data_IF_675396189786
#
_entry.id   IF_675396189786
#
_cell.length_a   1.000
_cell.length_b   1.000
_cell.length_c   1.000
_cell.angle_alpha   90.00
_cell.angle_beta   90.00
_cell.angle_gamma   90.00
#
_symmetry.space_group_name_H-M   'P 1'
#
loop_
_entity.id
_entity.type
_entity.pdbx_description
1 polymer ?
#
# COMPACT_ATOMS: atom_id res chain seq x y z
N UNK A 1 -4.71 -27.83 -19.00
CA UNK A 1 -6.16 -26.85 -18.59
C UNK A 1 -6.60 -28.03 -17.33
N UNK A 2 -6.15 -29.20 -17.30
CA UNK A 2 -6.57 -29.97 -15.84
C UNK A 2 -5.88 -29.94 -15.15
N UNK A 3 -4.02 -29.62 -15.12
CA UNK A 3 -3.59 -29.30 -13.89
C UNK A 3 -4.20 -27.94 -12.54
N UNK A 4 -4.56 -27.38 -13.31
CA UNK A 4 -5.12 -26.30 -12.64
C UNK A 4 -6.11 -26.10 -11.81
N UNK A 5 -6.75 -27.19 -12.08
CA UNK A 5 -8.00 -27.49 -11.33
C UNK A 5 -7.50 -28.08 -9.91
N UNK A 6 -6.56 -28.73 -9.38
CA UNK A 6 -6.16 -29.45 -8.54
C UNK A 6 -5.27 -28.35 -7.68
N UNK A 7 -5.07 -27.40 -7.85
CA UNK A 7 -4.31 -26.57 -6.86
C UNK A 7 -5.39 -25.61 -6.44
N UNK A 8 -6.68 -25.33 -6.56
CA UNK A 8 -7.55 -24.68 -5.94
C UNK A 8 -7.40 -24.51 -4.24
N UNK A 9 -7.64 -25.79 -3.42
CA UNK A 9 -7.36 -25.62 -2.24
C UNK A 9 -6.22 -25.50 -1.91
N UNK A 10 -5.94 -24.40 -0.91
CA UNK A 10 -5.18 -24.62 0.12
C UNK A 10 -3.71 -24.02 0.30
N UNK A 11 -3.11 -23.55 -0.46
CA UNK A 11 -1.47 -23.69 -0.82
C UNK A 11 -0.82 -23.24 -2.03
N UNK A 12 -1.54 -21.73 -1.81
CA UNK A 12 -0.70 -21.00 -2.83
C UNK A 12 0.76 -20.61 -2.65
N UNK A 13 1.42 -21.17 -2.07
CA UNK A 13 2.78 -20.97 -2.22
C UNK A 13 3.47 -22.64 -2.39
N UNK A 14 3.13 -23.12 -2.61
CA UNK A 14 3.74 -24.74 -2.49
C UNK A 14 3.96 -24.87 -4.34
N UNK A 15 3.42 -24.60 -5.27
CA UNK A 15 3.58 -24.36 -6.52
C UNK A 15 5.20 -23.70 -6.59
N UNK A 16 5.21 -22.51 -5.81
CA UNK A 16 6.33 -21.38 -6.28
C UNK A 16 7.35 -21.88 -5.79
N UNK A 17 7.28 -23.05 -3.89
CA UNK A 17 8.34 -23.55 -3.63
C UNK A 17 8.89 -24.72 -4.67
N UNK A 18 8.41 -25.22 -5.17
CA UNK A 18 9.02 -26.32 -6.29
C UNK A 18 9.69 -25.46 -7.40
N UNK A 19 9.21 -24.37 -7.96
CA UNK A 19 9.59 -23.76 -9.13
C UNK A 19 11.13 -23.22 -8.63
N UNK A 20 10.98 -22.64 -7.20
CA UNK A 20 12.08 -21.90 -6.59
C UNK A 20 13.50 -22.97 -7.03
N UNK A 21 12.97 -23.95 -6.84
CA UNK A 21 14.08 -24.95 -6.36
C UNK A 21 14.35 -25.65 -8.07
N UNK A 22 13.58 -25.64 -8.95
CA UNK A 22 14.16 -26.36 -10.03
C UNK A 22 14.65 -25.31 -11.11
N UNK A 23 13.99 -24.10 -11.01
CA UNK A 23 14.52 -22.89 -11.75
C UNK A 23 14.28 -21.56 -10.74
N UNK A 24 15.57 -21.28 -10.38
CA UNK A 24 16.00 -20.30 -9.58
C UNK A 24 15.46 -18.87 -10.43
N UNK A 25 16.11 -18.97 -11.48
CA UNK A 25 15.63 -17.63 -12.36
C UNK A 25 14.47 -16.97 -12.81
N UNK A 26 13.70 -18.01 -12.49
CA UNK A 26 11.91 -17.66 -13.36
C UNK A 26 11.60 -16.60 -12.86
N UNK A 27 11.30 -16.33 -11.67
CA UNK A 27 10.84 -14.90 -11.59
C UNK A 27 11.59 -13.81 -12.07
N UNK A 28 13.00 -14.06 -11.86
CA UNK A 28 13.97 -12.66 -12.87
C UNK A 28 13.64 -12.62 -14.32
N UNK A 29 13.74 -13.80 -14.95
CA UNK A 29 13.52 -13.69 -16.22
C UNK A 29 12.14 -13.60 -16.94
N UNK A 30 11.01 -14.25 -15.91
CA UNK A 30 10.05 -13.73 -16.36
C UNK A 30 9.59 -11.83 -16.17
N UNK A 31 9.97 -11.59 -15.48
CA UNK A 31 9.39 -9.83 -15.00
C UNK A 31 10.27 -8.83 -15.83
N UNK A 32 11.57 -9.56 -16.45
CA UNK A 32 12.98 -8.97 -17.25
C UNK A 32 11.81 -8.37 -18.52
N UNK A 33 11.02 -8.95 -18.93
CA UNK A 33 10.77 -9.17 -20.56
C UNK A 33 9.41 -7.64 -20.58
N UNK A 34 9.06 -7.48 -19.32
CA UNK A 34 7.73 -6.11 -19.56
C UNK A 34 8.23 -5.03 -19.57
N UNK A 35 7.30 -4.56 -20.49
CA UNK A 35 8.10 -2.92 -20.93
C UNK A 35 8.00 -2.15 -20.13
N UNK A 36 7.28 -2.15 -19.10
CA UNK A 36 7.58 -1.11 -18.14
C UNK A 36 7.84 -1.75 -16.82
N UNK A 37 8.11 -2.62 -16.62
CA UNK A 37 9.00 -3.44 -15.33
C UNK A 37 7.81 -3.32 -14.64
N UNK A 38 8.74 -3.41 -13.01
CA UNK A 38 7.64 -3.72 -11.67
C UNK A 38 7.66 -2.58 -11.00
N UNK A 39 6.43 -2.40 -10.55
CA UNK A 39 5.86 -1.25 -9.48
C UNK A 39 5.82 -2.02 -8.30
N UNK A 40 6.89 -1.59 -7.44
CA UNK A 40 6.77 -2.32 -5.98
C UNK A 40 5.93 -1.65 -5.00
N UNK A 41 5.13 -2.36 -4.34
CA UNK A 41 4.31 -1.65 -3.50
C UNK A 41 4.55 -2.40 -2.07
N UNK A 42 5.22 -1.87 -1.11
CA UNK A 42 5.42 -2.16 0.68
C UNK A 42 5.27 -0.85 1.72
N UNK A 43 5.29 -1.07 2.75
CA UNK A 43 4.74 -0.52 4.12
C UNK A 43 4.17 -1.39 4.97
N UNK A 44 4.08 -0.99 6.10
CA UNK A 44 3.14 -1.50 7.10
C UNK A 44 1.71 -1.91 6.91
N UNK A 45 1.13 -0.52 6.21
CA UNK A 45 -0.67 -0.84 6.02
C UNK A 45 -1.10 -0.26 5.08
N UNK A 46 -1.92 -0.53 4.44
CA UNK A 46 -2.56 0.04 2.64
C UNK A 46 -1.74 -0.49 1.77
N UNK A 47 -0.81 -1.98 1.82
CA UNK A 47 -0.77 -2.43 0.66
C UNK A 47 -1.55 -3.14 -0.52
N UNK A 48 -2.39 -3.67 0.26
CA UNK A 48 -3.28 -4.20 -0.39
C UNK A 48 -4.29 -3.19 -1.56
N UNK A 49 -4.71 -2.33 -1.16
CA UNK A 49 -5.74 -1.77 -1.30
C UNK A 49 -4.83 -0.66 -2.43
N UNK A 50 -3.82 0.20 -2.29
CA UNK A 50 -2.76 0.81 -2.91
C UNK A 50 -2.82 0.01 -3.84
N UNK A 51 -2.08 -0.92 -4.39
CA UNK A 51 -1.90 -1.75 -5.50
C UNK A 51 -2.79 -2.10 -6.13
N UNK A 52 -3.89 -2.45 -5.97
CA UNK A 52 -5.61 -2.65 -6.30
C UNK A 52 -5.97 -1.27 -6.99
N UNK A 53 -5.86 -0.10 -6.66
CA UNK A 53 -5.63 1.45 -7.57
C UNK A 53 -4.65 1.76 -8.00
N UNK A 54 -3.28 1.54 -7.92
CA UNK A 54 -2.64 1.54 -9.02
C UNK A 54 -2.34 0.66 -10.31
N UNK A 55 -3.19 -0.41 -10.20
CA UNK A 55 -3.62 -1.82 -10.86
C UNK A 55 -4.36 -0.90 -11.80
N UNK A 56 -5.87 -0.66 -11.56
CA UNK A 56 -6.82 -0.33 -12.12
C UNK A 56 -6.77 0.76 -12.56
N UNK A 57 -5.96 2.13 -12.25
CA UNK A 57 -5.29 3.37 -12.98
C UNK A 57 -4.40 3.01 -13.99
N UNK A 58 -3.23 1.93 -13.98
CA UNK A 58 -2.69 1.60 -15.23
C UNK A 58 -3.89 0.70 -16.51
N UNK A 59 -4.31 -0.09 -15.81
CA UNK A 59 -5.26 -0.52 -16.90
C UNK A 59 -6.33 0.57 -17.72
N UNK A 60 -6.73 1.47 -16.84
CA UNK A 60 -7.70 2.48 -17.56
C UNK A 60 -6.75 3.23 -18.40
N UNK A 61 -5.37 3.77 -18.47
CA UNK A 61 -4.72 3.76 -19.14
C UNK A 61 -4.40 2.73 -20.37
N UNK A 62 -4.99 1.91 -20.23
CA UNK A 62 -4.79 0.94 -21.56
C UNK A 62 -3.71 0.16 -21.33
N UNK A 63 -2.70 -0.50 -20.27
CA UNK A 63 -1.77 -1.16 -20.08
C UNK A 63 -2.40 -2.33 -19.26
N UNK A 64 -1.83 -3.50 -20.16
CA UNK A 64 -1.61 -5.29 -19.41
C UNK A 64 -0.88 -4.90 -17.99
N UNK A 65 -2.05 -5.09 -16.79
CA UNK A 65 -1.12 -5.31 -15.43
C UNK A 65 -1.23 -6.96 -15.14
N UNK A 66 -0.14 -7.55 -14.31
CA UNK A 66 -0.03 -8.45 -13.45
C UNK A 66 0.03 -7.77 -12.25
N UNK A 67 -0.94 -8.63 -11.43
CA UNK A 67 -0.74 -8.07 -9.57
C UNK A 67 -0.91 -9.57 -9.13
N UNK A 68 -0.21 -9.63 -8.22
CA UNK A 68 -0.26 -10.78 -7.36
C UNK A 68 -1.78 -10.72 -6.60
N UNK A 69 -1.95 -11.88 -6.44
CA UNK A 69 -3.77 -11.92 -5.65
C UNK A 69 -3.42 -11.57 -4.41
N UNK A 70 -4.13 -10.87 -3.59
CA UNK A 70 -4.52 -10.70 -2.03
C UNK A 70 -3.44 -11.87 -1.07
N UNK A 71 -3.33 -11.52 -0.28
CA UNK A 71 -2.39 -12.54 0.54
C UNK A 71 -1.40 -13.16 -0.02
N UNK A 72 -1.05 -12.84 -1.38
CA UNK A 72 0.18 -13.47 -1.65
C UNK A 72 1.54 -12.46 -1.88
N UNK A 73 1.77 -12.04 -1.08
CA UNK A 73 2.48 -10.92 -0.05
C UNK A 73 4.22 -11.45 -0.16
N UNK A 74 4.58 -12.58 -0.62
CA UNK A 74 5.77 -13.04 -0.25
C UNK A 74 5.88 -13.66 -1.73
N UNK A 75 7.53 -13.64 -1.75
CA UNK A 75 8.07 -14.19 -3.05
C UNK A 75 7.47 -15.30 -3.77
N UNK A 76 7.19 -16.34 -2.97
CA UNK A 76 6.82 -17.48 -3.85
C UNK A 76 5.21 -17.51 -4.21
N UNK A 77 4.79 -16.73 -3.36
CA UNK A 77 3.14 -16.46 -3.96
C UNK A 77 3.06 -15.62 -5.37
N UNK A 78 3.94 -14.78 -5.33
CA UNK A 78 4.07 -14.06 -7.02
C UNK A 78 4.60 -15.15 -7.63
N UNK A 79 5.71 -15.72 -7.41
CA UNK A 79 5.97 -17.04 -8.19
C UNK A 79 4.55 -17.96 -9.23
N UNK A 80 4.01 -18.56 -7.74
CA UNK A 80 2.77 -19.24 -7.96
C UNK A 80 1.84 -18.38 -8.53
N UNK A 81 1.65 -17.21 -8.77
CA UNK A 81 0.62 -16.48 -9.07
C UNK A 81 1.09 -16.16 -11.25
N UNK A 82 2.56 -15.89 -11.07
CA UNK A 82 2.95 -16.19 -12.49
C UNK A 82 3.27 -17.23 -13.02
N UNK A 83 2.79 -18.86 -12.31
CA UNK A 83 2.74 -19.87 -13.19
C UNK A 83 1.26 -19.99 -13.12
N UNK A 84 0.49 -19.05 -13.28
CA UNK A 84 -1.50 -19.49 -13.79
C UNK A 84 -1.84 -18.22 -14.86
N UNK A 85 -0.31 -17.57 -15.24
CA UNK A 85 -0.97 -16.65 -16.12
C UNK A 85 0.32 -16.86 -17.15
N UNK A 86 1.58 -17.30 -16.46
CA UNK A 86 2.46 -17.26 -18.01
C UNK A 86 2.30 -19.21 -18.77
N UNK A 87 1.77 -18.45 -20.03
CA UNK A 87 1.52 -19.85 -20.81
C UNK A 87 2.74 -20.76 -21.11
N UNK A 88 2.43 -21.67 -21.82
CA UNK A 88 3.65 -22.81 -21.66
C UNK A 88 4.72 -21.96 -23.29
N UNK A 89 4.59 -21.19 -23.94
CA UNK A 89 5.62 -19.57 -24.35
C UNK A 89 6.50 -19.73 -23.54
N UNK A 90 5.86 -19.81 -22.17
CA UNK A 90 7.17 -19.01 -20.65
C UNK A 90 7.12 -17.73 -20.79
N UNK A 91 6.04 -16.44 -21.71
CA UNK A 91 6.20 -15.19 -21.90
C UNK A 91 4.87 -14.78 -20.92
N UNK A 92 5.21 -13.85 -19.96
CA UNK A 92 3.79 -13.09 -19.37
C UNK A 92 3.42 -11.96 -20.07
N UNK A 93 2.02 -12.21 -20.15
CA UNK A 93 1.40 -11.38 -21.84
C UNK A 93 0.87 -9.79 -20.64
N UNK A 94 1.99 -9.15 -20.09
CA UNK A 94 1.21 -8.27 -19.43
C UNK A 94 2.52 -7.34 -19.86
N UNK A 95 2.10 -6.16 -19.81
CA UNK A 95 2.85 -4.74 -19.82
C UNK A 95 3.87 -4.49 -18.46
N UNK A 96 3.22 -4.48 -17.45
CA UNK A 96 3.77 -4.00 -16.00
C UNK A 96 3.29 -5.12 -15.09
N UNK A 97 4.36 -4.82 -14.39
CA UNK A 97 3.84 -6.17 -13.01
C UNK A 97 3.38 -5.10 -11.49
N UNK A 98 2.33 -5.13 -10.58
CA UNK A 98 2.32 -4.38 -9.51
C UNK A 98 2.11 -5.11 -8.42
N UNK A 99 3.22 -5.30 -7.94
CA UNK A 99 3.60 -6.36 -6.70
C UNK A 99 3.12 -5.82 -5.40
N UNK A 100 2.30 -6.36 -4.74
CA UNK A 100 2.61 -6.21 -3.45
C UNK A 100 3.03 -6.97 -2.37
N UNK A 101 4.65 -6.47 -1.91
CA UNK A 101 5.10 -7.32 -0.83
C UNK A 101 5.06 -7.28 0.69
N UNK A 102 5.27 -8.10 1.31
CA UNK A 102 5.62 -7.43 3.02
C UNK A 102 7.10 -7.24 2.81
N UNK A 103 7.37 -6.50 4.29
CA UNK A 103 9.49 -5.71 3.95
C UNK A 103 10.36 -7.07 4.09
N UNK A 104 9.80 -7.72 4.99
CA UNK A 104 10.77 -8.79 4.26
C UNK A 104 10.85 -9.63 3.04
N UNK A 105 9.82 -9.52 2.69
CA UNK A 105 9.68 -10.52 1.53
C UNK A 105 10.55 -9.69 0.19
N UNK A 106 10.18 -8.04 0.06
CA UNK A 106 10.59 -7.08 -0.54
C UNK A 106 12.14 -7.12 -0.84
N UNK A 107 12.48 -7.36 -0.10
CA UNK A 107 13.94 -7.72 0.30
C UNK A 107 14.74 -8.15 -0.36
N UNK A 108 13.88 -9.56 -0.06
CA UNK A 108 14.45 -10.87 -0.82
C UNK A 108 14.01 -11.02 -2.08
N UNK A 109 12.72 -10.34 -2.78
CA UNK A 109 12.73 -9.82 -4.30
C UNK A 109 13.27 -9.37 -4.86
N UNK A 110 14.25 -7.90 -4.00
CA UNK A 110 15.21 -6.94 -4.46
C UNK A 110 16.09 -7.74 -4.96
N UNK A 111 16.68 -8.61 -4.28
CA UNK A 111 17.77 -9.62 -4.76
C UNK A 111 18.06 -10.15 -5.83
N UNK A 112 16.53 -10.06 -6.55
CA UNK A 112 16.53 -10.92 -7.91
C UNK A 112 16.05 -10.25 -8.45
N UNK A 113 15.12 -9.42 -8.23
CA UNK A 113 14.01 -8.56 -9.44
C UNK A 113 14.63 -7.01 -9.20
N UNK A 114 15.29 -6.10 -10.06
CA UNK A 114 15.16 -4.52 -9.30
C UNK A 114 14.09 -3.86 -9.76
N UNK A 115 13.06 -3.61 -9.15
CA UNK A 115 11.67 -3.05 -9.40
C UNK A 115 12.50 -1.24 -10.04
N UNK A 116 11.74 -1.54 -11.35
CA UNK A 116 11.68 0.09 -12.13
C UNK A 116 10.96 1.34 -10.84
N UNK A 117 9.89 0.87 -10.46
CA UNK A 117 9.12 1.89 -9.36
C UNK A 117 8.86 0.84 -8.20
N UNK A 118 9.25 2.06 -6.97
CA UNK A 118 8.87 1.70 -5.68
C UNK A 118 7.82 2.68 -5.17
N UNK A 119 7.31 2.28 -4.37
CA UNK A 119 5.94 2.86 -3.59
C UNK A 119 5.93 2.54 -2.56
N UNK A 120 6.63 3.41 -1.74
CA UNK A 120 6.60 3.21 0.04
C UNK A 120 6.03 3.51 0.69
N UNK A 121 5.38 3.04 1.86
CA UNK A 121 3.58 3.86 2.34
C UNK A 121 3.94 4.16 3.34
N UNK A 122 4.22 3.30 4.96
CA UNK A 122 4.44 3.94 6.24
C UNK A 122 5.30 2.65 6.41
N UNK A 123 5.49 3.10 7.74
CA UNK A 123 6.43 2.27 8.63
C UNK A 123 5.55 2.74 9.96
N UNK A 124 4.82 2.06 10.20
CA UNK A 124 3.64 1.72 11.71
C UNK A 124 4.50 0.76 12.62
N UNK A 125 3.99 1.12 13.89
CA UNK A 125 3.97 0.10 15.41
C UNK A 125 2.76 -1.15 15.04
N UNK A 126 2.99 -2.22 14.82
CA UNK A 126 2.48 -3.31 15.34
C UNK A 126 1.91 -3.53 16.59
N UNK A 127 0.26 -3.92 17.05
CA UNK A 127 0.04 -4.15 18.33
C UNK A 127 0.80 -4.75 19.23
N UNK A 128 1.38 -5.86 18.47
CA UNK A 128 2.61 -6.77 19.31
C UNK A 128 3.72 -5.92 19.25
N UNK A 129 4.32 -5.74 19.39
CA UNK A 129 5.50 -4.63 18.88
C UNK A 129 6.67 -4.78 19.92
N UNK A 130 7.76 -5.05 19.73
CA UNK A 130 8.92 -5.00 20.64
C UNK A 130 9.86 -4.18 20.24
N UNK A 131 10.49 -3.56 21.09
CA UNK A 131 11.37 -2.59 20.80
C UNK A 131 12.38 -2.66 19.89
N UNK A 132 12.21 -2.27 19.05
CA UNK A 132 13.41 -1.57 17.90
C UNK A 132 13.19 -2.59 16.33
N UNK A 133 11.63 -2.87 16.74
CA UNK A 133 11.11 -3.82 15.20
C UNK A 133 10.58 -2.71 14.16
N UNK A 134 10.39 -1.45 14.56
CA UNK A 134 9.58 -0.27 13.93
C UNK A 134 11.14 0.28 12.63
N UNK A 135 12.51 -0.24 13.73
CA UNK A 135 13.00 0.66 13.10
C UNK A 135 13.96 -0.75 11.95
N UNK A 136 13.91 -1.75 12.37
CA UNK A 136 14.34 -2.57 11.31
C UNK A 136 13.13 -2.63 10.38
N UNK A 137 12.07 -2.43 10.00
CA UNK A 137 11.15 -2.42 8.83
C UNK A 137 11.62 -1.36 8.54
N UNK A 138 11.96 -0.20 8.80
CA UNK A 138 12.53 1.00 8.05
C UNK A 138 13.76 0.43 7.07
N UNK A 139 14.50 -0.15 7.78
CA UNK A 139 15.73 -0.61 7.07
C UNK A 139 15.45 -1.24 5.86
N UNK A 140 14.16 -2.64 5.95
CA UNK A 140 13.94 -3.43 5.18
C UNK A 140 13.21 -2.51 3.66
N UNK A 141 12.77 -1.82 4.27
CA UNK A 141 12.08 -0.66 3.22
C UNK A 141 13.18 0.00 2.42
N UNK A 142 14.14 0.84 3.13
CA UNK A 142 15.46 1.62 2.69
C UNK A 142 16.12 0.78 1.35
N UNK A 143 16.25 -0.34 1.88
CA UNK A 143 17.05 -1.41 0.61
C UNK A 143 16.03 -1.84 -0.38
N UNK A 144 14.87 -1.47 -0.08
CA UNK A 144 13.51 -1.17 -1.63
C UNK A 144 14.08 -0.11 -2.44
N UNK A 145 13.99 1.03 -1.62
CA UNK A 145 14.72 2.07 -1.94
C UNK A 145 15.69 2.09 -2.73
N UNK A 146 16.59 1.10 -2.43
CA UNK A 146 18.15 1.85 -2.94
C UNK A 146 18.42 0.43 -4.10
N UNK A 147 17.57 -0.43 -4.04
CA UNK A 147 17.57 -1.07 -4.73
C UNK A 147 16.68 -0.82 -6.48
N UNK A 148 15.68 0.55 -6.32
CA UNK A 148 14.85 0.77 -7.56
C UNK A 148 15.43 1.66 -8.23
N UNK A 149 15.58 1.28 -9.88
CA UNK A 149 15.99 1.78 -10.88
C UNK A 149 15.65 3.18 -11.69
N UNK A 150 14.15 3.47 -11.55
CA UNK A 150 13.72 4.30 -11.91
C UNK A 150 12.73 5.32 -11.09
N UNK A 151 12.00 4.92 -10.00
CA UNK A 151 11.24 5.93 -9.41
C UNK A 151 10.64 5.39 -8.16
N UNK A 152 11.31 6.25 -6.89
CA UNK A 152 11.01 6.26 -5.83
C UNK A 152 9.95 6.78 -5.32
N UNK A 153 8.73 6.45 -4.73
CA UNK A 153 7.62 7.55 -4.37
C UNK A 153 7.33 7.21 -2.98
N UNK A 154 7.36 8.10 -2.35
CA UNK A 154 7.85 8.26 -0.77
C UNK A 154 6.87 8.93 0.24
N UNK A 155 6.00 8.57 1.03
CA UNK A 155 4.84 8.98 1.76
C UNK A 155 6.20 10.17 2.56
N UNK A 156 5.75 11.29 2.52
CA UNK A 156 6.16 12.79 2.94
C UNK A 156 6.22 12.77 4.59
N UNK A 157 4.67 12.40 4.66
CA UNK A 157 4.33 12.16 6.24
C UNK A 157 4.63 11.56 7.21
N UNK A 158 5.13 10.72 6.57
CA UNK A 158 6.57 9.68 7.49
C UNK A 158 7.47 10.12 7.51
N UNK A 159 8.33 10.12 8.79
CA UNK A 159 9.80 10.84 8.50
C UNK A 159 11.00 10.24 7.92
N UNK A 160 10.46 8.27 8.47
CA UNK A 160 10.95 7.51 8.19
C UNK A 160 10.90 7.06 6.92
N UNK A 161 10.19 6.81 6.56
CA UNK A 161 9.98 6.83 4.69
C UNK A 161 10.49 8.21 3.84
N UNK A 162 10.63 9.15 4.34
CA UNK A 162 10.72 10.51 3.91
C UNK A 162 12.32 10.49 3.53
N UNK A 163 12.94 10.25 4.09
CA UNK A 163 14.57 10.30 4.35
C UNK A 163 15.00 9.22 3.42
N UNK A 164 14.64 8.47 3.38
CA UNK A 164 14.70 7.34 2.16
C UNK A 164 15.33 8.18 0.47
N UNK A 165 14.95 9.08 0.53
CA UNK A 165 15.40 10.21 -0.12
C UNK A 165 17.25 10.18 -0.98
N UNK A 166 17.97 10.32 0.40
CA UNK A 166 19.44 10.17 0.78
C UNK A 166 19.94 9.19 0.40
N UNK A 167 19.02 7.75 0.26
CA UNK A 167 19.58 6.31 0.05
C UNK A 167 19.20 6.20 -1.33
N UNK A 168 18.24 6.96 -2.06
CA UNK A 168 17.68 6.34 -3.33
C UNK A 168 19.26 6.79 -4.62
N UNK A 169 19.51 5.50 -4.89
CA UNK A 169 21.00 5.50 -6.43
C UNK A 169 20.66 6.98 -7.52
N UNK A 170 21.63 7.34 -7.47
CA UNK A 170 21.77 8.40 -8.82
C UNK A 170 21.24 7.70 -9.84
N UNK A 171 20.69 8.63 -10.21
CA UNK A 171 20.10 8.63 -11.90
C UNK A 171 18.31 8.07 -11.72
N UNK A 172 18.38 7.64 -10.27
CA UNK A 172 16.67 6.94 -9.56
C UNK A 172 16.12 8.60 -9.58
N UNK A 173 14.82 8.45 -9.82
CA UNK A 173 13.77 9.56 -9.65
C UNK A 173 13.42 9.31 -7.95
N UNK A 174 12.88 11.13 -7.54
CA UNK A 174 12.09 10.45 -5.96
C UNK A 174 10.99 11.36 -6.32
N UNK A 175 9.70 11.15 -5.78
CA UNK A 175 8.39 11.68 -5.38
C UNK A 175 7.98 11.50 -4.42
N UNK A 176 7.39 12.21 -3.47
CA UNK A 176 6.43 12.63 -2.69
C UNK A 176 4.75 12.34 -2.70
N UNK A 177 4.39 11.44 -1.90
CA UNK A 177 2.88 11.90 -1.84
C UNK A 177 2.74 12.25 -0.34
N UNK A 178 1.32 12.74 0.01
CA UNK A 178 1.25 13.10 1.30
C UNK A 178 -0.19 14.12 1.00
N UNK A 179 -0.25 14.64 2.36
CA UNK A 179 -1.72 15.07 2.55
C UNK A 179 -0.71 17.08 2.22
N UNK A 180 -1.64 17.42 1.66
CA UNK A 180 -1.50 19.02 1.26
C UNK A 180 -1.68 19.75 2.53
N UNK A 181 -0.68 20.72 2.95
CA UNK A 181 -1.00 20.83 4.15
C UNK A 181 -2.41 22.10 4.45
N UNK A 182 -2.79 22.27 3.48
CA UNK A 182 -4.04 23.33 3.61
C UNK A 182 -5.83 22.38 3.97
N UNK A 183 -5.06 21.29 3.57
CA UNK A 183 -5.79 19.79 4.04
C UNK A 183 -5.88 19.01 5.27
N UNK A 184 -4.75 19.50 5.88
CA UNK A 184 -4.67 18.89 7.42
C UNK A 184 -5.46 19.08 8.64
N UNK A 185 -6.43 20.49 8.01
CA UNK A 185 -7.34 20.77 8.93
C UNK A 185 -8.90 19.66 9.10
N UNK A 186 -8.63 19.52 7.64
CA UNK A 186 -9.70 18.04 7.33
C UNK A 186 -9.41 16.61 7.76
N UNK A 187 -8.20 16.41 7.83
CA UNK A 187 -7.80 14.99 8.15
C UNK A 187 -6.65 15.16 9.22
N UNK A 188 -6.92 15.36 10.68
CA UNK A 188 -5.70 15.37 11.57
C UNK A 188 -5.74 13.92 11.83
N UNK A 189 -4.24 14.20 11.52
CA UNK A 189 -3.41 12.31 12.59
C UNK A 189 -4.00 11.95 13.96
N UNK A 190 -3.57 10.77 13.47
CA UNK A 190 -4.01 9.78 14.99
C UNK A 190 -3.00 10.92 16.33
N UNK A 191 -1.82 11.21 16.30
CA UNK A 191 -0.94 11.83 17.24
C UNK A 191 -2.18 13.75 17.96
N UNK A 192 -2.55 13.95 16.03
CA UNK A 192 -3.18 15.26 16.31
C UNK A 192 -4.52 15.42 17.24
N UNK A 193 -5.10 13.64 17.24
CA UNK A 193 -6.12 13.15 17.82
C UNK A 193 -5.98 12.77 19.04
N UNK A 194 -4.82 11.94 19.36
CA UNK A 194 -4.24 12.08 20.79
C UNK A 194 -3.75 13.31 21.51
N UNK A 195 -3.05 14.43 21.34
CA UNK A 195 -2.95 15.52 21.66
C UNK A 195 -4.06 15.95 22.41
N UNK A 196 -5.32 16.12 21.38
CA UNK A 196 -6.59 16.66 21.56
C UNK A 196 -7.38 15.94 22.91
N UNK A 197 -7.22 14.60 22.61
CA UNK A 197 -7.70 13.93 23.68
C UNK A 197 -7.08 14.12 25.43
N UNK A 198 -5.90 14.13 25.43
CA UNK A 198 -5.15 14.35 26.35
C UNK A 198 -5.37 15.92 27.09
N UNK A 199 -5.20 16.69 26.21
CA UNK A 199 -5.28 18.46 26.14
C UNK A 199 -6.86 18.23 26.57
N UNK A 200 -8.15 18.05 26.41
CA UNK A 200 -9.17 18.07 26.72
C UNK A 200 -9.24 17.15 28.08
N UNK A 201 -8.78 15.79 28.50
CA UNK A 201 -8.24 15.03 29.40
C UNK A 201 -7.78 15.83 30.96
N UNK A 202 -6.64 16.62 30.56
CA UNK A 202 -5.87 17.88 31.66
C UNK A 202 -6.94 18.87 31.94
N UNK A 203 -7.73 19.36 30.63
CA UNK A 203 -8.55 20.79 31.32
C UNK A 203 -9.72 20.09 32.04
N UNK A 204 -10.35 18.92 31.98
CA UNK A 204 -11.16 18.25 32.74
C UNK A 204 -10.71 18.25 34.50
N UNK A 205 -9.52 17.80 34.46
CA UNK A 205 -9.30 17.17 35.49
C UNK A 205 -8.05 18.47 36.48
N UNK A 206 -8.10 19.84 35.39
CA UNK A 206 -7.44 21.14 35.98
C UNK A 206 -8.53 22.00 36.60
N UNK A 207 -9.71 21.84 35.95
CA UNK A 207 -10.96 23.06 36.17
C UNK A 207 -12.18 22.15 37.06
N UNK A 208 -12.04 22.63 37.83
CA UNK A 208 -13.49 22.02 39.11
C UNK A 208 -14.77 22.72 38.10
N UNK A 209 -15.55 22.12 37.75
CA UNK A 209 -16.88 22.24 37.58
C UNK A 209 -17.56 23.15 36.04
N UNK A 210 -17.58 22.65 35.42
CA UNK A 210 -17.34 23.75 34.06
C UNK A 210 -18.52 24.26 34.15
N UNK A 211 -18.67 25.98 33.69
CA UNK A 211 -19.84 26.84 33.87
C UNK A 211 -20.66 27.03 32.60
N UNK A 212 -22.42 27.34 33.40
CA UNK A 212 -23.21 27.46 33.27
C UNK A 212 -23.12 27.57 31.27
N UNK A 213 -21.83 28.43 30.97
CA UNK A 213 -21.88 28.88 29.70
C UNK A 213 -21.40 27.80 28.81
N UNK A 214 -20.43 27.42 29.57
CA UNK A 214 -19.64 26.07 28.69
C UNK A 214 -20.89 24.70 27.84
N UNK A 215 -21.67 24.32 29.23
CA UNK A 215 -22.53 23.40 29.10
C UNK A 215 -23.96 24.30 27.50
N UNK A 216 -23.82 25.52 27.46
CA UNK A 216 -24.96 25.83 26.84
C UNK A 216 -24.47 26.25 25.50
N UNK A 217 -23.16 26.25 25.19
CA UNK A 217 -21.82 25.52 23.92
C UNK A 217 -22.19 24.44 24.11
N UNK A 218 -21.89 23.90 24.55
CA UNK A 218 -21.67 21.94 24.06
C UNK A 218 -23.20 21.51 23.76
N UNK A 219 -24.33 22.31 24.23
CA UNK A 219 -25.50 21.70 23.64
C UNK A 219 -26.14 22.26 22.45
N UNK A 220 -25.35 23.89 22.11
CA UNK A 220 -25.56 24.33 20.70
C UNK A 220 -24.85 23.45 19.40
N UNK A 221 -23.77 23.32 20.06
CA UNK A 221 -22.81 22.24 18.85
C UNK A 221 -23.51 20.92 18.61
N UNK A 222 -23.94 19.81 19.84
CA UNK A 222 -24.81 18.86 19.50
C UNK A 222 -25.95 18.99 19.00
N UNK A 223 -26.90 19.96 18.95
CA UNK A 223 -28.01 19.95 18.10
C UNK A 223 -27.51 20.65 16.83
N UNK A 224 -27.07 21.34 16.32
CA UNK A 224 -26.09 21.60 15.12
C UNK A 224 -25.37 20.16 14.04
N UNK A 225 -25.18 19.29 14.83
CA UNK A 225 -24.97 18.12 14.02
C UNK A 225 -26.93 17.45 13.97
N UNK A 226 -27.42 17.18 14.77
CA UNK A 226 -28.79 16.68 14.49
C UNK A 226 -29.34 16.97 13.81
N UNK A 227 -29.32 18.42 13.04
CA UNK A 227 -30.51 18.82 12.06
C UNK A 227 -29.74 18.83 10.67
N UNK A 228 -29.39 18.27 10.49
CA UNK A 228 -28.59 17.63 9.04
C UNK A 228 -29.73 17.18 8.39
N UNK A 229 -30.32 17.13 7.32
CA UNK A 229 -31.18 15.79 6.83
C UNK A 229 -30.34 15.27 5.65
N UNK A 230 -30.21 14.06 5.63
CA UNK A 230 -29.52 13.37 5.03
C UNK A 230 -29.57 13.41 3.23
N UNK A 231 -28.46 13.45 2.68
CA UNK A 231 -28.73 14.30 1.43
C UNK A 231 -29.80 13.05 0.35
N UNK A 232 -30.31 13.31 -0.47
CA UNK A 232 -30.98 12.77 -1.56
C UNK A 232 -30.35 11.86 -2.64
N UNK A 233 -30.14 10.37 -2.40
CA UNK A 233 -29.88 9.74 -3.37
C UNK A 233 -30.09 9.88 -4.96
N UNK A 234 -29.67 9.74 -5.82
CA UNK A 234 -29.80 10.47 -6.84
C UNK A 234 -30.50 9.48 -7.64
N UNK A 235 -31.79 10.14 -8.48
CA UNK A 235 -32.24 9.26 -8.94
C UNK A 235 -31.99 8.89 -10.44
N UNK A 236 -32.16 7.71 -10.52
CA UNK A 236 -32.01 6.75 -11.39
C UNK A 236 -32.41 7.28 -12.97
N UNK A 237 -31.81 7.15 -14.10
CA UNK A 237 -31.86 8.15 -15.33
C UNK A 237 -32.55 6.29 -16.05
N UNK A 238 -33.91 6.51 -16.50
CA UNK A 238 -34.31 5.17 -17.14
C UNK A 238 -33.37 5.43 -18.50
N UNK A 239 -33.23 4.46 -19.39
CA UNK A 239 -33.45 4.63 -20.50
C UNK A 239 -33.77 5.19 -21.51
N UNK A 240 -33.56 5.59 -22.50
CA UNK A 240 -34.67 6.32 -23.81
C UNK A 240 -34.50 4.83 -24.61
N UNK A 241 -35.60 4.41 -24.86
CA UNK A 241 -36.01 3.28 -26.25
C UNK A 241 -36.03 4.52 -27.43
N UNK A 242 -34.96 4.17 -28.26
CA UNK A 242 -35.38 4.20 -30.08
C UNK A 242 -33.99 3.82 -30.33
#
# INVERSE_FOLDING_TARGET
RGASRLLRHGGSAFPGKIVEQIDPGFLARTLADLPYGVVLVSGTNGKTTTTRMVASMLETLGLKVFANPTGSNFTRGVVSALLTEVPLSGRLDADVAVLELDEAYAVKFVQQVKPRFALLLNVMRDQLDRFGEIDNTARLLERVAEATTGTVVLNREDPRIARFASVVPEGTGVRYFGLASELRRFFPSDDDMQTTVAEEAASVAGNGRPSANDRAQQERQAHRFRLRPPMPMGARRRPMSR
#
